data_IF_258104982440
#
_entry.id   IF_258104982440
#
_cell.length_a   1.000
_cell.length_b   1.000
_cell.length_c   1.000
_cell.angle_alpha   90.00
_cell.angle_beta   90.00
_cell.angle_gamma   90.00
#
_symmetry.space_group_name_H-M   'P 1'
#
loop_
_entity.id
_entity.type
_entity.pdbx_description
1 polymer ?
#
# COMPACT_ATOMS: atom_id res chain seq x y z
N UNK A 1 1.12 17.88 9.44
CA UNK A 1 0.34 16.43 8.73
C UNK A 1 0.57 15.07 9.19
N UNK A 2 -0.76 14.44 9.03
CA UNK A 2 -0.22 13.25 10.10
C UNK A 2 0.09 12.12 8.99
N UNK A 3 1.13 12.28 7.82
CA UNK A 3 2.09 11.68 7.43
C UNK A 3 3.44 12.09 7.66
N UNK A 4 4.10 10.75 7.96
CA UNK A 4 5.62 10.48 7.99
C UNK A 4 6.55 10.30 7.24
N UNK A 5 7.38 10.87 7.29
CA UNK A 5 8.33 9.78 6.45
C UNK A 5 9.65 8.74 6.57
N UNK A 6 9.24 7.97 5.08
CA UNK A 6 10.38 6.30 5.35
C UNK A 6 11.41 6.38 4.57
N UNK A 7 12.13 5.94 4.91
CA UNK A 7 13.44 5.61 3.68
C UNK A 7 13.28 4.08 3.25
N UNK A 8 12.57 3.74 2.12
CA UNK A 8 12.58 2.31 1.19
C UNK A 8 13.47 1.44 0.98
N UNK A 9 13.69 1.06 2.33
CA UNK A 9 14.87 -0.16 2.65
C UNK A 9 14.84 -1.43 1.70
N UNK A 10 13.73 -1.46 1.09
CA UNK A 10 13.76 -2.97 0.90
C UNK A 10 13.21 -3.54 -0.38
N UNK A 11 13.04 -2.08 -1.09
CA UNK A 11 12.53 -2.68 -2.91
C UNK A 11 12.94 -3.77 -3.49
N UNK A 12 13.71 -5.10 -2.46
CA UNK A 12 14.69 -5.84 -3.34
C UNK A 12 13.94 -7.55 -2.89
N UNK A 13 12.40 -7.93 -2.84
CA UNK A 13 11.90 -8.45 -2.25
C UNK A 13 11.22 -9.57 -3.46
N UNK A 14 11.10 -9.12 -4.11
CA UNK A 14 10.25 -9.85 -5.69
C UNK A 14 11.56 -10.57 -6.53
N UNK A 15 12.83 -9.71 -6.39
CA UNK A 15 13.93 -10.16 -7.15
C UNK A 15 14.59 -11.58 -6.14
N UNK A 16 14.65 -11.55 -4.85
CA UNK A 16 15.40 -12.63 -4.18
C UNK A 16 14.19 -13.12 -3.81
N UNK A 17 13.09 -13.26 -4.30
CA UNK A 17 11.88 -14.20 -4.03
C UNK A 17 11.37 -14.79 -5.08
N UNK A 18 11.99 -14.82 -5.90
CA UNK A 18 11.58 -15.19 -7.75
C UNK A 18 9.89 -15.96 -7.53
N UNK A 19 10.52 -17.25 -6.49
CA UNK A 19 10.31 -18.59 -6.99
C UNK A 19 8.76 -18.43 -6.30
N UNK A 20 8.11 -17.46 -5.43
CA UNK A 20 6.80 -17.07 -4.88
C UNK A 20 5.99 -16.16 -5.75
N UNK A 21 6.87 -15.49 -7.36
CA UNK A 21 5.91 -15.40 -8.44
C UNK A 21 6.07 -16.22 -9.90
N UNK A 22 4.70 -16.29 -10.21
CA UNK A 22 4.54 -17.04 -11.21
C UNK A 22 5.55 -17.00 -12.29
N UNK A 23 5.63 -15.47 -12.96
CA UNK A 23 6.20 -14.89 -14.12
C UNK A 23 7.64 -14.79 -14.10
N UNK A 24 8.06 -14.97 -12.69
CA UNK A 24 9.41 -15.06 -12.34
C UNK A 24 10.40 -15.97 -11.93
N UNK A 25 9.40 -17.11 -11.41
CA UNK A 25 9.96 -18.82 -11.90
C UNK A 25 10.31 -19.12 -13.18
N UNK A 26 12.07 -19.60 -12.59
CA UNK A 26 12.61 -20.16 -13.79
C UNK A 26 13.10 -19.01 -14.88
N UNK A 27 12.48 -17.70 -14.97
CA UNK A 27 12.79 -16.55 -15.95
C UNK A 27 13.85 -15.68 -15.78
N UNK A 28 15.26 -15.75 -15.74
CA UNK A 28 16.80 -15.24 -15.67
C UNK A 28 16.18 -14.06 -16.22
N UNK A 29 15.53 -13.80 -17.25
CA UNK A 29 15.35 -12.18 -18.16
C UNK A 29 14.39 -11.37 -17.69
N UNK A 30 12.73 -11.73 -16.96
CA UNK A 30 11.88 -11.68 -16.13
C UNK A 30 12.66 -10.80 -14.82
N UNK A 31 13.31 -11.66 -14.38
CA UNK A 31 14.40 -11.81 -12.77
C UNK A 31 15.31 -9.97 -13.04
N UNK A 32 16.08 -10.18 -13.91
CA UNK A 32 16.77 -8.82 -14.29
C UNK A 32 16.26 -8.01 -14.69
N UNK A 33 14.97 -8.11 -14.84
CA UNK A 33 13.99 -6.39 -15.43
C UNK A 33 13.47 -6.64 -14.03
N UNK A 34 13.10 -6.82 -13.28
CA UNK A 34 12.99 -6.95 -11.87
C UNK A 34 13.70 -6.45 -11.05
N UNK A 35 15.10 -6.63 -11.00
CA UNK A 35 16.36 -6.65 -10.21
C UNK A 35 16.50 -4.75 -10.48
N UNK A 36 16.09 -4.44 -11.51
CA UNK A 36 16.41 -2.89 -12.44
C UNK A 36 15.63 -1.90 -11.79
N UNK A 37 13.94 -2.70 -11.63
CA UNK A 37 13.54 -1.97 -11.64
C UNK A 37 12.92 -1.40 -9.54
N UNK A 38 13.84 -2.87 -9.18
CA UNK A 38 13.52 -2.79 -7.55
C UNK A 38 14.70 -1.76 -7.16
N UNK A 39 16.23 -2.05 -8.10
CA UNK A 39 16.99 -0.75 -7.53
C UNK A 39 17.00 0.77 -7.60
N UNK A 40 16.14 1.06 -8.50
CA UNK A 40 15.07 2.52 -8.72
C UNK A 40 14.32 2.85 -7.29
N UNK A 41 14.20 2.24 -7.22
CA UNK A 41 13.16 2.40 -5.79
C UNK A 41 13.68 2.55 -4.37
N UNK A 42 15.33 1.49 -4.31
CA UNK A 42 16.06 1.55 -2.99
C UNK A 42 16.24 2.62 -2.57
N UNK A 43 15.98 2.96 -1.26
CA UNK A 43 16.51 4.13 -0.77
C UNK A 43 15.51 5.19 -1.14
N UNK A 44 14.85 5.03 -1.49
CA UNK A 44 13.62 6.22 -2.09
C UNK A 44 13.15 6.68 -0.79
N UNK A 45 13.08 7.66 -0.45
CA UNK A 45 12.03 8.49 0.74
C UNK A 45 10.39 8.31 0.66
N UNK A 46 9.78 7.83 1.18
CA UNK A 46 8.09 7.90 0.67
C UNK A 46 7.71 8.23 1.99
N UNK A 47 5.93 8.97 2.27
CA UNK A 47 5.54 9.76 3.03
C UNK A 47 4.71 8.46 3.08
N UNK A 48 3.97 8.68 4.46
CA UNK A 48 3.01 7.09 4.50
C UNK A 48 2.30 8.12 6.41
N UNK A 49 1.33 7.65 6.52
CA UNK A 49 0.47 7.79 7.50
C UNK A 49 0.54 6.60 8.49
N UNK A 50 0.91 6.30 9.73
CA UNK A 50 0.91 5.53 10.17
C UNK A 50 -0.32 5.12 10.51
N UNK A 51 -0.53 3.54 11.08
CA UNK A 51 -1.87 2.91 11.34
C UNK A 51 -2.36 3.74 12.72
N UNK A 52 -1.69 4.08 13.56
CA UNK A 52 -2.51 4.56 14.99
C UNK A 52 -3.02 5.98 14.25
N UNK A 53 -2.53 6.43 13.55
CA UNK A 53 -3.14 7.65 12.95
C UNK A 53 -4.48 7.84 12.26
N UNK A 54 -4.36 6.41 11.77
CA UNK A 54 -5.99 6.31 11.19
C UNK A 54 -7.35 6.85 11.23
N UNK A 55 -7.68 6.37 12.37
CA UNK A 55 -8.59 7.19 12.94
C UNK A 55 -9.13 8.21 13.18
N UNK A 56 -8.89 9.22 11.96
CA UNK A 56 -8.96 10.49 11.73
C UNK A 56 -10.66 10.75 10.99
N UNK A 57 -11.14 12.08 10.51
CA UNK A 57 -12.26 12.19 10.04
C UNK A 57 -12.16 12.90 8.84
N UNK A 58 -12.92 12.66 7.84
CA UNK A 58 -13.28 13.71 6.15
C UNK A 58 -11.68 14.93 6.65
N UNK A 59 -12.36 15.68 8.05
CA UNK A 59 -11.94 16.96 7.96
C UNK A 59 -10.10 17.51 8.10
N UNK A 60 -10.02 16.29 8.65
CA UNK A 60 -8.32 16.07 9.33
C UNK A 60 -7.66 15.70 8.28
N UNK A 61 -8.49 14.72 7.00
CA UNK A 61 -7.36 14.16 6.11
C UNK A 61 -8.28 14.74 4.82
N UNK A 62 -6.88 15.79 3.60
CA UNK A 62 -7.45 16.34 2.59
C UNK A 62 -7.27 15.20 1.44
N UNK A 63 -8.78 14.54 1.79
CA UNK A 63 -8.87 13.25 0.70
C UNK A 63 -9.59 13.43 0.01
N UNK A 64 -9.79 13.66 -1.37
CA UNK A 64 -10.78 14.03 -1.85
C UNK A 64 -11.89 12.12 -2.27
N UNK A 65 -13.11 12.34 -1.90
CA UNK A 65 -14.45 11.23 -1.52
C UNK A 65 -13.78 9.81 -2.62
N UNK A 66 -12.85 10.47 -4.20
CA UNK A 66 -12.91 9.33 -5.14
C UNK A 66 -11.53 10.08 -5.59
N UNK A 67 -10.33 9.19 -5.69
CA UNK A 67 -9.05 9.72 -6.46
C UNK A 67 -7.68 9.28 -5.62
N UNK A 68 -7.86 8.55 -4.71
CA UNK A 68 -6.83 8.02 -4.11
C UNK A 68 -6.41 6.32 -4.27
N UNK A 69 -5.57 6.38 -4.63
CA UNK A 69 -4.93 4.75 -4.18
C UNK A 69 -4.38 4.89 -2.77
N UNK A 70 -4.68 3.74 -1.92
CA UNK A 70 -4.20 3.31 -0.49
C UNK A 70 -3.44 2.41 -0.61
N UNK A 71 -2.22 2.74 -0.15
CA UNK A 71 -1.14 1.35 -0.67
C UNK A 71 -0.97 0.99 0.76
N UNK A 72 -1.06 0.09 1.76
CA UNK A 72 -0.68 -0.66 3.08
C UNK A 72 0.69 -0.94 2.64
N UNK A 73 1.23 -0.13 3.82
CA UNK A 73 3.02 -0.74 4.19
C UNK A 73 3.15 -1.81 5.22
N UNK A 74 3.76 -2.90 4.92
CA UNK A 74 3.52 -4.15 5.58
C UNK A 74 5.38 -3.66 6.64
N UNK A 75 5.14 -4.43 7.64
CA UNK A 75 6.34 -4.69 8.83
C UNK A 75 7.15 -6.26 8.40
N UNK A 76 7.29 -6.28 6.89
CA UNK A 76 8.08 -7.36 6.57
C UNK A 76 9.37 -7.01 5.73
N UNK A 77 10.35 -7.71 6.49
CA UNK A 77 11.75 -7.22 5.63
C UNK A 77 11.37 -7.64 4.23
N UNK A 78 11.91 -6.70 3.43
CA UNK A 78 12.29 -7.08 1.84
C UNK A 78 10.64 -6.69 0.98
N UNK A 79 9.39 -6.56 1.90
CA UNK A 79 8.10 -5.77 1.37
C UNK A 79 7.62 -4.92 1.63
N UNK A 80 7.58 -3.72 0.79
CA UNK A 80 7.13 -2.73 0.48
C UNK A 80 5.69 -2.47 0.92
N UNK A 81 5.17 -3.01 0.18
CA UNK A 81 3.53 -3.41 0.13
C UNK A 81 2.93 -4.46 0.26
N UNK A 82 1.96 -4.59 0.72
CA UNK A 82 1.16 -5.86 1.60
C UNK A 82 -0.14 -6.34 0.54
N UNK A 83 -0.80 -4.72 0.43
CA UNK A 83 -2.28 -4.58 -0.12
C UNK A 83 -2.18 -3.20 -0.32
N UNK A 84 -3.26 -3.45 -1.73
CA UNK A 84 -3.21 -1.86 -2.15
C UNK A 84 -5.00 -1.65 -2.51
N UNK A 85 -5.69 -0.68 -2.40
CA UNK A 85 -6.62 -0.40 -2.40
C UNK A 85 -7.53 0.95 -2.77
N UNK A 86 -8.68 1.43 -3.09
CA UNK A 86 -8.58 2.77 -2.73
C UNK A 86 -9.67 3.16 -1.82
N UNK A 87 -9.24 4.43 -1.22
CA UNK A 87 -9.72 5.03 0.03
C UNK A 87 -10.90 5.65 -0.44
N UNK A 88 -12.14 5.55 0.50
CA UNK A 88 -13.39 5.99 0.23
C UNK A 88 -14.09 6.28 1.73
N UNK A 89 -14.45 7.53 1.48
CA UNK A 89 -15.30 8.18 3.07
C UNK A 89 -16.52 7.78 3.06
N UNK A 90 -17.40 7.14 3.70
CA UNK A 90 -18.44 6.46 4.27
C UNK A 90 -18.74 6.90 5.84
N UNK A 91 -19.78 7.67 5.86
CA UNK A 91 -20.25 8.20 7.05
C UNK A 91 -19.36 8.96 7.95
N UNK A 92 -18.32 9.74 7.28
CA UNK A 92 -17.22 10.93 7.71
C UNK A 92 -15.76 9.88 8.07
N UNK A 93 -15.81 8.60 8.14
CA UNK A 93 -14.71 7.63 8.02
C UNK A 93 -13.94 6.91 6.38
N UNK A 94 -13.04 7.08 7.03
CA UNK A 94 -12.32 6.17 5.89
C UNK A 94 -12.47 4.66 5.56
N UNK A 95 -13.15 4.07 4.33
CA UNK A 95 -13.29 2.67 4.42
C UNK A 95 -12.35 2.21 3.18
N UNK A 96 -11.99 1.26 3.03
CA UNK A 96 -11.29 0.78 1.77
C UNK A 96 -12.14 -0.19 0.89
N UNK A 97 -12.08 0.29 -0.94
CA UNK A 97 -12.33 -0.45 -1.63
C UNK A 97 -11.53 -1.47 -2.02
N UNK A 98 -11.53 -2.80 -1.82
CA UNK A 98 -10.52 -3.66 -2.37
C UNK A 98 -10.68 -4.69 -2.64
N UNK A 99 -9.99 -5.32 -3.62
CA UNK A 99 -9.79 -6.96 -3.92
C UNK A 99 -10.08 -7.62 -2.54
N UNK A 100 -10.91 -8.39 -2.37
CA UNK A 100 -10.82 -9.17 -0.72
C UNK A 100 -10.42 -10.90 -0.94
N UNK A 101 -9.55 -10.95 -0.50
CA UNK A 101 -8.68 -12.57 -0.83
C UNK A 101 -9.71 -13.10 0.44
N UNK A 102 -10.34 -12.94 1.12
CA UNK A 102 -10.69 -13.67 2.09
C UNK A 102 -12.16 -13.61 1.13
N UNK A 103 -13.30 -12.19 0.71
CA UNK A 103 -14.19 -12.85 0.48
C UNK A 103 -14.23 -13.33 -1.16
N UNK A 104 -13.04 -12.97 -1.38
CA UNK A 104 -12.82 -13.75 -3.14
C UNK A 104 -13.38 -12.68 -3.82
N UNK A 105 -13.79 -11.53 -4.10
CA UNK A 105 -14.42 -10.37 -4.34
C UNK A 105 -14.03 -9.14 -4.34
N UNK A 106 -14.41 -7.99 -4.93
CA UNK A 106 -13.91 -6.48 -4.88
C UNK A 106 -15.13 -6.19 -3.68
N UNK A 107 -14.79 -5.25 -2.99
CA UNK A 107 -15.63 -5.38 -1.84
C UNK A 107 -15.55 -3.75 -1.24
N UNK A 108 -16.05 -2.89 -0.75
CA UNK A 108 -15.90 -2.10 0.23
C UNK A 108 -16.40 -2.67 1.71
N UNK A 109 -14.55 -2.30 2.21
CA UNK A 109 -14.93 -2.80 3.28
C UNK A 109 -15.86 -2.40 4.47
N UNK A 110 -16.58 -2.98 5.12
CA UNK A 110 -17.46 -2.74 6.64
C UNK A 110 -16.70 -1.86 7.53
N UNK A 111 -15.44 -2.42 7.72
CA UNK A 111 -14.44 -2.37 8.62
C UNK A 111 -13.73 -0.79 8.16
N UNK A 112 -13.36 0.06 8.95
CA UNK A 112 -12.64 1.59 8.66
C UNK A 112 -11.20 0.99 8.42
N UNK A 113 -10.66 1.91 7.51
CA UNK A 113 -9.32 1.56 7.18
C UNK A 113 -8.23 1.20 8.61
N UNK A 114 -9.03 1.93 9.61
CA UNK A 114 -7.99 1.65 10.67
C UNK A 114 -8.55 0.04 11.47
N UNK A 115 -9.95 0.01 11.76
CA UNK A 115 -10.02 -1.44 11.92
C UNK A 115 -9.29 -2.60 11.42
N UNK A 116 -9.28 -2.17 9.96
CA UNK A 116 -8.79 -2.89 8.80
C UNK A 116 -7.29 -3.21 9.21
N UNK A 117 -6.77 -2.47 10.09
CA UNK A 117 -5.15 -2.66 9.74
C UNK A 117 -4.69 -2.40 11.30
N UNK A 118 -5.34 -2.18 12.18
CA UNK A 118 -4.45 -2.32 13.85
C UNK A 118 -4.39 -3.35 13.83
N UNK A 119 -5.00 -4.51 14.13
CA UNK A 119 -4.80 -5.51 14.41
C UNK A 119 -4.15 -6.43 13.64
N UNK A 120 -3.29 -5.96 12.28
CA UNK A 120 -2.49 -6.49 11.38
C UNK A 120 -1.26 -6.54 11.67
N UNK A 121 -0.05 -7.13 11.72
CA UNK A 121 1.18 -6.97 12.77
C UNK A 121 1.77 -6.49 11.01
N UNK A 122 1.37 -7.04 9.79
CA UNK A 122 2.53 -6.65 8.88
C UNK A 122 1.54 -5.23 7.96
N UNK A 123 0.82 -4.39 8.35
CA UNK A 123 0.78 -3.22 8.38
C UNK A 123 0.99 -2.22 9.56
N UNK A 124 2.06 -1.48 8.93
CA UNK A 124 2.56 -0.03 9.74
C UNK A 124 1.79 1.38 9.23
N UNK A 125 1.41 1.23 8.05
CA UNK A 125 0.64 2.07 8.16
C UNK A 125 0.27 2.34 6.33
N UNK A 126 -0.41 3.25 5.53
CA UNK A 126 -1.13 3.57 4.74
C UNK A 126 -0.42 4.84 4.01
N UNK A 127 0.11 3.88 2.62
CA UNK A 127 0.23 5.07 1.77
C UNK A 127 -0.43 5.64 1.05
N UNK A 128 -0.70 6.63 0.68
CA UNK A 128 -1.65 7.35 -0.28
C UNK A 128 -0.94 7.90 -1.51
N UNK A 129 -1.56 7.56 -3.04
CA UNK A 129 -1.42 8.26 -4.05
C UNK A 129 -2.69 8.63 -4.62
N UNK A 130 -2.27 10.06 -5.16
CA UNK A 130 -3.63 10.68 -5.51
C UNK A 130 -3.39 10.38 -7.01
N UNK A 131 -5.03 10.09 -7.95
CA UNK A 131 -4.83 10.39 -9.54
C UNK A 131 -4.54 11.35 -9.85
N UNK A 132 -4.43 12.62 -9.32
CA UNK A 132 -4.25 14.00 -9.61
C UNK A 132 -3.02 13.54 -10.17
N UNK A 133 -1.89 12.95 -9.90
CA UNK A 133 -0.52 12.94 -9.71
C UNK A 133 0.12 12.21 -11.01
N UNK A 134 -1.12 11.44 -11.95
CA UNK A 134 -0.79 10.60 -12.99
C UNK A 134 -0.94 11.24 -13.87
N UNK A 135 -1.73 12.56 -14.61
CA UNK A 135 -1.59 13.16 -15.67
C UNK A 135 -0.62 13.33 -16.38
N UNK A 136 -0.87 12.90 -17.72
CA UNK A 136 0.68 12.91 -18.41
C UNK A 136 1.06 14.53 -18.95
#
# INVERSE_FOLDING_TARGET
GLAVSQILKFGIFMSTHSDNYHRLKNNPSMISQMIEIERKWKNVPVSYIPKTSLNVSSEELDINEWGYHSVLLPNIKGLDVVHTGFACWVDGKLHLLHASSVMKKVILDSQTLFEYSKNKKAHTGVRVISFSSLKP
#
